data_IF_471301561423
#
_entry.id   IF_471301561423
#
_cell.length_a   1.000
_cell.length_b   1.000
_cell.length_c   1.000
_cell.angle_alpha   90.00
_cell.angle_beta   90.00
_cell.angle_gamma   90.00
#
_symmetry.space_group_name_H-M   'P 1'
#
loop_
_entity.id
_entity.type
_entity.pdbx_description
1 polymer ?
#
# COMPACT_ATOMS: atom_id res chain seq x y z
N UNK A 1 27.59 -16.11 -38.37
CA UNK A 1 26.37 -15.81 -38.10
C UNK A 1 25.58 -15.07 -37.05
N UNK A 2 24.97 -14.05 -37.28
CA UNK A 2 24.87 -13.24 -36.62
C UNK A 2 23.80 -13.49 -36.04
N UNK A 3 23.79 -13.70 -34.75
CA UNK A 3 22.31 -14.15 -34.02
C UNK A 3 22.40 -12.62 -33.27
N UNK A 4 20.88 -11.90 -33.41
CA UNK A 4 21.01 -10.33 -33.69
C UNK A 4 20.75 -9.92 -31.92
N UNK A 5 21.24 -9.03 -31.45
CA UNK A 5 20.89 -8.29 -30.07
C UNK A 5 19.42 -7.48 -30.50
N UNK A 6 18.53 -8.16 -30.14
CA UNK A 6 17.30 -7.43 -29.97
C UNK A 6 16.21 -8.00 -28.50
N UNK A 7 16.78 -7.28 -27.32
CA UNK A 7 16.09 -8.70 -26.49
C UNK A 7 16.25 -7.59 -24.88
N UNK A 8 17.17 -6.31 -25.18
CA UNK A 8 17.75 -6.38 -23.36
C UNK A 8 16.60 -5.48 -22.81
N UNK A 9 15.25 -4.99 -23.63
CA UNK A 9 13.76 -4.50 -22.48
C UNK A 9 12.78 -5.71 -22.40
N UNK A 10 13.17 -7.00 -22.61
CA UNK A 10 12.85 -7.70 -22.01
C UNK A 10 13.32 -8.78 -21.10
N UNK A 11 13.93 -8.56 -21.20
CA UNK A 11 14.63 -9.28 -20.15
C UNK A 11 14.91 -8.28 -19.05
N UNK A 12 14.73 -7.13 -18.70
CA UNK A 12 14.59 -6.45 -17.33
C UNK A 12 13.26 -6.45 -17.41
N UNK A 13 11.81 -6.60 -17.96
CA UNK A 13 10.83 -7.21 -17.45
C UNK A 13 10.59 -8.12 -16.70
N UNK A 14 11.55 -9.81 -17.41
CA UNK A 14 11.58 -10.81 -16.99
C UNK A 14 12.20 -11.13 -15.57
N UNK A 15 13.47 -10.49 -15.74
CA UNK A 15 14.35 -10.35 -14.70
C UNK A 15 13.65 -9.76 -13.22
N UNK A 16 12.76 -8.63 -13.93
CA UNK A 16 12.18 -8.16 -12.60
C UNK A 16 10.81 -8.66 -11.67
N UNK A 17 10.33 -9.26 -12.94
CA UNK A 17 9.51 -10.40 -12.55
C UNK A 17 9.46 -11.81 -11.85
N UNK A 18 10.96 -11.96 -12.28
CA UNK A 18 11.86 -13.02 -11.66
C UNK A 18 11.87 -12.76 -10.06
N UNK A 19 13.01 -11.74 -10.12
CA UNK A 19 12.93 -11.23 -8.48
C UNK A 19 12.17 -10.81 -8.01
N UNK A 20 11.61 -11.55 -6.74
CA UNK A 20 10.24 -10.97 -6.23
C UNK A 20 10.55 -9.65 -5.37
N UNK A 21 11.07 -8.72 -5.42
CA UNK A 21 11.63 -7.73 -4.98
C UNK A 21 10.83 -6.91 -5.35
N UNK A 22 10.21 -6.71 -6.78
CA UNK A 22 9.54 -5.57 -6.92
C UNK A 22 8.24 -5.39 -7.04
N UNK A 23 7.62 -6.52 -7.50
CA UNK A 23 6.18 -7.55 -7.61
C UNK A 23 5.36 -6.51 -8.41
N UNK A 24 4.11 -5.70 -8.11
CA UNK A 24 3.25 -4.75 -9.20
C UNK A 24 4.00 -3.63 -9.50
N UNK A 25 4.75 -3.11 -7.79
CA UNK A 25 5.23 -1.59 -8.65
C UNK A 25 6.60 -2.07 -9.73
N UNK A 26 7.42 -2.98 -10.04
CA UNK A 26 8.05 -3.44 -11.00
C UNK A 26 7.13 -3.10 -12.08
N UNK A 27 6.11 -3.78 -12.56
CA UNK A 27 5.46 -3.42 -13.30
C UNK A 27 5.22 -1.93 -13.75
N UNK A 28 4.54 -1.26 -12.98
CA UNK A 28 4.78 0.38 -13.11
C UNK A 28 5.60 0.96 -12.87
N UNK A 29 6.86 0.92 -12.34
CA UNK A 29 7.57 1.71 -12.28
C UNK A 29 8.60 1.33 -14.21
N UNK A 30 8.22 0.08 -14.47
CA UNK A 30 9.08 0.03 -16.02
C UNK A 30 8.11 0.80 -16.87
N UNK A 31 6.71 0.70 -16.45
CA UNK A 31 6.18 1.50 -17.92
C UNK A 31 6.01 3.21 -17.83
N UNK A 32 5.95 3.62 -16.24
CA UNK A 32 5.72 5.45 -16.55
C UNK A 32 7.29 6.15 -16.17
N UNK A 33 8.19 5.04 -15.48
CA UNK A 33 9.53 5.74 -15.02
C UNK A 33 10.59 5.47 -15.91
N UNK A 34 10.66 5.41 -16.64
CA UNK A 34 11.69 4.70 -18.00
C UNK A 34 12.71 6.06 -18.01
N UNK A 35 14.15 4.85 -17.50
CA UNK A 35 15.43 6.25 -17.06
C UNK A 35 15.57 6.41 -15.24
N UNK A 36 14.37 5.49 -14.69
CA UNK A 36 14.79 6.19 -13.70
C UNK A 36 16.01 4.80 -13.12
N UNK A 37 16.91 4.89 -12.27
CA UNK A 37 17.25 3.78 -11.53
C UNK A 37 16.66 3.13 -9.92
N UNK A 38 16.81 2.21 -9.60
CA UNK A 38 16.51 2.16 -8.57
C UNK A 38 16.61 2.99 -7.24
N UNK A 39 18.26 3.57 -7.56
CA UNK A 39 18.63 4.48 -6.57
C UNK A 39 17.88 5.96 -6.47
N UNK A 40 17.22 6.13 -7.66
CA UNK A 40 16.67 7.58 -8.05
C UNK A 40 15.82 7.47 -7.53
N UNK A 41 14.58 6.10 -7.48
CA UNK A 41 13.57 5.63 -6.89
C UNK A 41 13.19 6.10 -5.12
N UNK A 42 13.96 5.22 -5.11
CA UNK A 42 14.75 5.16 -3.47
C UNK A 42 15.01 6.37 -2.66
N UNK A 43 16.00 7.15 -3.54
CA UNK A 43 15.92 8.04 -2.90
C UNK A 43 14.41 9.87 -3.27
N UNK A 44 13.95 9.50 -4.15
CA UNK A 44 12.36 9.54 -4.32
C UNK A 44 11.27 9.31 -3.18
N UNK A 45 11.41 7.96 -2.88
CA UNK A 45 10.79 7.43 -2.04
C UNK A 45 11.52 7.99 -0.18
N UNK A 46 12.18 8.06 -0.17
CA UNK A 46 12.61 8.51 1.48
C UNK A 46 12.61 10.25 1.38
N UNK A 47 12.97 11.07 0.04
CA UNK A 47 11.74 12.81 0.04
C UNK A 47 10.86 12.63 0.17
N UNK A 48 10.20 11.89 0.07
CA UNK A 48 8.54 12.14 -0.08
C UNK A 48 7.97 11.97 1.41
N UNK A 49 9.26 10.85 1.88
CA UNK A 49 8.42 10.24 3.75
C UNK A 49 9.17 11.57 4.52
N UNK A 50 10.55 11.96 4.12
CA UNK A 50 10.78 13.45 4.96
C UNK A 50 10.05 14.24 5.02
N UNK A 51 9.45 14.81 3.53
CA UNK A 51 8.72 16.06 3.77
C UNK A 51 7.12 15.47 4.39
N UNK A 52 6.94 14.50 3.86
CA UNK A 52 5.73 14.20 4.54
C UNK A 52 5.32 14.09 6.44
N UNK A 53 6.81 13.73 6.75
CA UNK A 53 6.82 13.67 8.18
C UNK A 53 6.87 15.00 8.50
N UNK A 54 7.70 15.57 7.88
CA UNK A 54 7.45 17.52 8.07
C UNK A 54 6.51 18.30 8.62
N UNK A 55 5.27 17.78 7.55
CA UNK A 55 4.06 18.07 7.46
C UNK A 55 3.07 17.70 8.68
N UNK A 56 3.14 16.34 8.44
CA UNK A 56 2.50 15.56 9.80
C UNK A 56 3.32 16.26 11.35
N UNK A 57 4.45 16.14 11.38
CA UNK A 57 4.44 17.15 12.41
C UNK A 57 4.38 18.35 13.13
N UNK A 58 4.01 19.23 11.99
CA UNK A 58 3.83 20.53 12.30
C UNK A 58 2.04 20.68 12.18
N UNK A 59 1.32 19.54 11.85
CA UNK A 59 0.09 19.68 12.24
C UNK A 59 -0.01 19.35 13.35
N UNK A 60 0.37 17.98 14.26
CA UNK A 60 0.27 17.73 15.70
C UNK A 60 1.00 18.63 16.37
N UNK A 61 1.84 19.54 15.95
CA UNK A 61 1.93 20.49 17.13
C UNK A 61 2.61 22.27 16.24
N UNK A 62 2.34 23.26 16.84
CA UNK A 62 2.44 24.69 16.63
C UNK A 62 3.81 25.27 16.42
N UNK A 63 5.35 23.70 17.34
CA UNK A 63 6.70 24.10 17.12
C UNK A 63 6.94 23.56 16.16
N UNK A 64 8.00 24.25 15.08
CA UNK A 64 8.31 24.04 13.68
C UNK A 64 9.35 22.45 14.56
N UNK A 65 9.55 22.94 16.00
CA UNK A 65 10.86 21.60 16.33
C UNK A 65 9.84 19.91 15.60
N UNK A 66 9.11 20.10 16.00
CA UNK A 66 7.68 18.64 15.76
C UNK A 66 7.66 18.86 14.35
N UNK A 67 7.84 19.23 13.00
CA UNK A 67 7.94 19.26 11.61
C UNK A 67 9.72 18.81 11.19
N UNK A 68 10.45 19.20 12.28
CA UNK A 68 12.28 18.91 12.14
C UNK A 68 12.38 17.38 12.70
N UNK A 69 11.23 16.75 13.64
CA UNK A 69 11.47 15.76 14.49
C UNK A 69 10.80 14.86 13.18
N UNK A 70 9.58 14.81 12.76
CA UNK A 70 8.89 14.44 11.74
C UNK A 70 9.68 14.37 10.65
N UNK A 71 10.35 15.18 10.01
CA UNK A 71 10.88 14.71 8.80
C UNK A 71 12.15 13.52 8.63
N UNK A 72 12.81 13.39 10.27
CA UNK A 72 14.16 12.83 10.89
C UNK A 72 13.36 11.81 10.99
N UNK A 73 12.61 11.40 11.82
CA UNK A 73 11.51 10.16 12.23
C UNK A 73 10.76 9.53 11.31
N UNK A 74 10.38 9.62 10.16
CA UNK A 74 10.15 8.79 9.50
C UNK A 74 10.45 8.56 8.35
N UNK A 75 11.66 8.80 7.46
CA UNK A 75 12.70 8.79 6.89
C UNK A 75 14.15 7.96 7.38
N UNK A 76 14.01 8.22 8.95
CA UNK A 76 14.80 6.99 9.46
C UNK A 76 14.54 6.34 10.74
N UNK A 77 13.03 5.52 10.07
CA UNK A 77 12.55 4.91 10.95
C UNK A 77 12.76 3.50 10.34
N UNK A 78 13.68 2.49 11.75
CA UNK A 78 14.10 1.58 11.33
C UNK A 78 13.38 0.38 10.44
N UNK A 79 12.38 0.40 10.30
CA UNK A 79 11.50 -0.29 9.42
C UNK A 79 11.60 0.22 8.21
N UNK A 80 11.82 1.62 7.20
CA UNK A 80 11.96 2.42 6.33
C UNK A 80 13.69 1.33 6.19
N UNK A 81 14.36 1.78 6.95
CA UNK A 81 15.52 1.74 6.64
C UNK A 81 15.86 0.40 6.05
N UNK A 82 15.43 -0.57 6.86
CA UNK A 82 15.72 -2.20 6.38
C UNK A 82 15.04 -2.79 5.47
N UNK A 83 14.11 -2.12 4.83
CA UNK A 83 13.54 -2.44 3.88
C UNK A 83 14.17 -2.62 2.65
N UNK A 84 14.13 -3.59 1.76
CA UNK A 84 14.94 -3.87 0.31
C UNK A 84 15.04 -2.84 -0.52
N UNK A 85 15.87 -2.65 -1.04
CA UNK A 85 15.91 -1.08 -2.18
C UNK A 85 14.73 -1.54 -3.43
N UNK A 86 13.96 -0.24 -2.82
CA UNK A 86 12.77 -0.68 -4.18
C UNK A 86 11.41 -1.36 -3.49
N UNK A 87 11.35 -1.79 -2.65
CA UNK A 87 10.32 -2.82 -2.08
C UNK A 87 8.92 -1.85 -2.08
N UNK A 88 7.91 -3.18 -2.03
CA UNK A 88 6.65 -2.12 -2.31
C UNK A 88 6.28 -1.32 -1.34
N UNK A 89 6.69 -1.95 0.45
CA UNK A 89 5.88 -1.49 1.39
C UNK A 89 6.77 -0.10 1.12
N UNK A 90 7.69 0.48 0.91
CA UNK A 90 8.22 2.04 1.07
C UNK A 90 7.87 2.79 0.30
N UNK A 91 7.61 1.99 -1.04
CA UNK A 91 6.89 3.10 -2.19
C UNK A 91 5.15 3.26 -1.85
N UNK A 92 4.76 2.11 -1.24
CA UNK A 92 3.33 2.17 -0.69
C UNK A 92 3.11 3.22 0.36
N UNK A 93 4.10 3.32 1.51
CA UNK A 93 4.32 4.28 2.69
C UNK A 93 4.40 5.78 1.92
N UNK A 94 5.23 5.76 1.46
CA UNK A 94 5.47 7.81 0.83
C UNK A 94 4.10 7.94 0.03
N UNK A 95 3.12 7.41 -0.67
CA UNK A 95 2.36 7.42 -1.63
C UNK A 95 1.38 7.83 -0.51
N UNK A 96 1.52 6.99 0.53
CA UNK A 96 0.46 7.25 1.52
C UNK A 96 0.56 8.62 2.39
N UNK A 97 1.69 8.93 2.51
CA UNK A 97 2.14 9.60 3.29
C UNK A 97 1.92 11.21 2.72
N UNK A 98 2.01 10.89 1.59
CA UNK A 98 1.47 12.02 0.37
C UNK A 98 -0.14 11.97 0.17
N UNK A 99 -1.00 10.98 0.73
CA UNK A 99 -1.94 11.02 0.22
C UNK A 99 -2.79 11.55 1.97
N UNK A 100 -2.26 11.06 3.40
CA UNK A 100 -2.70 11.52 4.18
C UNK A 100 -2.22 13.34 4.07
N UNK A 101 -1.00 14.08 3.47
CA UNK A 101 -0.94 15.10 3.74
C UNK A 101 -2.07 16.14 2.92
N UNK A 102 -2.76 15.13 1.93
CA UNK A 102 -3.51 15.98 0.62
C UNK A 102 -5.32 15.65 2.00
N UNK A 103 -5.08 14.75 2.26
CA UNK A 103 -6.35 14.68 3.01
C UNK A 103 -6.60 15.39 4.08
N UNK A 104 -5.09 16.27 4.28
CA UNK A 104 -5.72 17.08 6.03
C UNK A 104 -5.71 18.81 5.61
N UNK A 105 -5.89 19.03 4.10
CA UNK A 105 -5.80 20.06 3.35
C UNK A 105 -7.74 20.55 3.84
N UNK A 106 -7.71 22.08 3.97
CA UNK A 106 -9.16 22.27 4.29
C UNK A 106 -10.17 22.02 3.20
N UNK A 107 -9.99 21.91 1.78
CA UNK A 107 -10.49 21.29 1.04
C UNK A 107 -10.15 20.25 0.02
N UNK A 108 -9.56 19.36 0.72
CA UNK A 108 -9.00 18.16 0.24
C UNK A 108 -9.88 17.55 -1.69
N UNK A 109 -8.41 17.91 -2.63
CA UNK A 109 -8.92 17.21 -3.83
C UNK A 109 -9.19 15.95 -3.95
N UNK A 110 -10.20 15.50 -3.48
CA UNK A 110 -10.88 13.88 -3.40
C UNK A 110 -10.43 12.94 -4.92
N UNK A 111 -10.27 13.20 -6.25
CA UNK A 111 -10.06 12.61 -6.99
C UNK A 111 -8.45 12.47 -7.01
N UNK A 112 -7.72 13.64 -6.44
CA UNK A 112 -6.24 13.26 -6.25
C UNK A 112 -6.15 12.24 -5.07
N UNK A 113 -6.61 12.71 -4.18
CA UNK A 113 -6.97 11.56 -3.18
C UNK A 113 -6.76 10.18 -3.30
N UNK A 114 -7.62 9.73 -3.83
CA UNK A 114 -8.55 8.67 -4.49
C UNK A 114 -7.69 7.94 -5.39
N UNK A 115 -6.79 8.60 -5.90
CA UNK A 115 -5.76 8.14 -7.13
C UNK A 115 -4.85 7.65 -6.05
N UNK A 116 -4.08 7.86 -5.36
CA UNK A 116 -2.93 8.00 -4.77
C UNK A 116 -3.17 7.02 -3.87
N UNK A 117 -4.84 6.97 -3.29
CA UNK A 117 -4.91 5.71 -1.90
C UNK A 117 -5.02 4.47 -3.28
N UNK A 118 -6.02 4.64 -4.51
CA UNK A 118 -6.03 3.66 -5.21
C UNK A 118 -4.44 3.07 -6.09
N UNK A 119 -3.58 3.82 -6.20
CA UNK A 119 -2.29 3.55 -6.79
C UNK A 119 -1.43 2.43 -5.16
N UNK A 120 -1.24 3.39 -4.21
CA UNK A 120 -1.07 2.85 -2.87
C UNK A 120 -1.81 1.02 -2.64
N UNK A 121 -3.07 1.13 -2.98
CA UNK A 121 -3.78 -0.30 -3.10
C UNK A 121 -3.48 -1.07 -4.06
N UNK A 122 -3.00 -0.57 -5.20
CA UNK A 122 -2.59 -1.76 -6.03
C UNK A 122 -0.91 -1.75 -5.65
N UNK A 123 -0.31 -1.09 -5.17
CA UNK A 123 0.91 -2.01 -5.09
C UNK A 123 0.82 -2.38 -3.45
N UNK A 124 0.06 -2.77 -2.56
CA UNK A 124 -0.18 -3.28 -1.68
C UNK A 124 -1.70 -3.28 -1.22
N UNK A 125 -2.01 -4.70 -1.34
CA UNK A 125 -3.67 -4.70 -1.60
C UNK A 125 -4.41 -4.88 -0.19
N UNK A 126 -3.27 -5.27 1.04
CA UNK A 126 -3.91 -4.97 2.36
C UNK A 126 -4.33 -3.51 3.04
N UNK A 127 -4.09 -2.49 1.82
CA UNK A 127 -4.68 -1.19 1.86
C UNK A 127 -5.98 -0.33 1.73
N UNK A 128 -6.76 -2.04 1.16
CA UNK A 128 -8.09 -2.12 0.59
C UNK A 128 -8.84 -1.53 1.99
N UNK A 129 -8.23 -2.19 3.29
CA UNK A 129 -8.70 -1.41 4.28
C UNK A 129 -9.03 0.10 4.76
N UNK A 130 -7.84 0.46 3.64
CA UNK A 130 -7.78 2.20 4.25
C UNK A 130 -8.91 3.16 3.16
N UNK A 131 -9.74 2.66 2.19
CA UNK A 131 -10.72 2.95 1.47
C UNK A 131 -11.87 3.43 2.06
N UNK A 132 -12.41 2.25 3.03
CA UNK A 132 -13.59 2.65 3.44
C UNK A 132 -13.42 4.29 4.67
N UNK A 133 -11.91 4.25 5.29
CA UNK A 133 -11.28 4.96 6.42
C UNK A 133 -11.42 6.49 5.44
N UNK A 134 -11.02 6.70 4.79
CA UNK A 134 -10.72 8.06 3.54
C UNK A 134 -12.42 8.16 2.84
N UNK A 135 -13.09 6.89 2.52
CA UNK A 135 -14.39 7.65 2.40
C UNK A 135 -15.85 8.18 3.32
N UNK A 136 -15.16 7.63 4.56
CA UNK A 136 -15.93 8.52 5.75
C UNK A 136 -15.40 9.47 6.18
N UNK A 137 -14.06 9.89 5.92
CA UNK A 137 -13.71 11.28 5.81
C UNK A 137 -13.86 11.90 5.03
N UNK A 138 -14.29 11.57 3.35
CA UNK A 138 -14.44 12.30 2.18
C UNK A 138 -16.17 12.80 2.53
N UNK A 139 -16.60 11.79 3.19
CA UNK A 139 -18.18 11.92 3.66
C UNK A 139 -18.30 13.19 4.07
N UNK A 140 -17.55 12.84 5.61
CA UNK A 140 -17.72 14.00 7.04
C UNK A 140 -17.17 15.40 6.27
N UNK A 141 -16.39 15.73 5.22
CA UNK A 141 -15.60 17.00 5.08
C UNK A 141 -16.54 17.63 3.95
N UNK A 142 -16.98 16.77 3.05
CA UNK A 142 -17.33 16.98 1.42
C UNK A 142 -18.38 16.31 1.00
N UNK A 143 -19.15 15.39 1.65
CA UNK A 143 -20.67 14.51 1.40
C UNK A 143 -20.18 13.72 0.25
N UNK A 144 -21.03 12.96 0.06
CA UNK A 144 -21.22 12.19 -1.03
C UNK A 144 -20.92 12.59 -2.24
N UNK A 145 -21.50 13.42 -3.29
CA UNK A 145 -20.95 13.66 -4.69
C UNK A 145 -19.74 14.63 -4.74
N UNK A 146 -19.19 15.48 -3.71
CA UNK A 146 -18.03 16.31 -3.80
C UNK A 146 -16.87 15.27 -3.46
N UNK A 147 -17.01 14.22 -2.14
CA UNK A 147 -15.82 13.99 -1.22
C UNK A 147 -16.24 12.59 -1.75
N UNK A 148 -17.10 11.64 -1.68
CA UNK A 148 -16.75 9.51 -2.20
C UNK A 148 -16.79 9.39 -3.12
N UNK A 149 -18.18 9.88 -4.08
CA UNK A 149 -17.51 9.84 -5.03
C UNK A 149 -16.49 9.77 -6.42
N UNK A 150 -16.04 11.19 -5.90
CA UNK A 150 -14.48 10.97 -7.01
C UNK A 150 -13.47 10.37 -6.63
N UNK A 151 -13.57 9.97 -4.64
CA UNK A 151 -13.05 9.23 -4.21
C UNK A 151 -12.16 8.07 -4.83
N UNK A 152 -13.81 7.82 -4.91
CA UNK A 152 -14.08 6.10 -5.18
C UNK A 152 -13.65 5.96 -6.60
N UNK A 153 -14.19 6.57 -7.53
CA UNK A 153 -13.93 6.84 -8.64
C UNK A 153 -12.58 6.79 -9.08
N UNK A 154 -11.93 7.60 -8.50
CA UNK A 154 -10.35 7.56 -8.55
C UNK A 154 -9.50 5.97 -8.12
N UNK A 155 -9.82 5.94 -7.20
CA UNK A 155 -9.51 4.68 -6.44
C UNK A 155 -9.58 3.76 -7.68
N UNK A 156 -10.76 3.25 -8.42
CA UNK A 156 -11.37 2.04 -9.21
C UNK A 156 -10.62 2.61 -10.59
N UNK A 157 -10.16 3.47 -10.65
CA UNK A 157 -9.62 3.99 -12.30
C UNK A 157 -8.13 3.53 -11.87
N UNK A 158 -7.56 4.28 -10.80
CA UNK A 158 -5.79 4.46 -10.89
C UNK A 158 -5.71 2.32 -10.97
N UNK A 159 -7.02 1.50 -9.83
CA UNK A 159 -6.49 0.39 -9.99
C UNK A 159 -7.13 -0.71 -10.98
N UNK A 160 -7.62 0.07 -12.06
CA UNK A 160 -8.30 -0.95 -13.21
C UNK A 160 -7.02 -1.34 -13.76
N UNK A 161 -6.05 -1.04 -14.23
CA UNK A 161 -4.74 -1.83 -14.90
C UNK A 161 -4.16 -2.85 -14.06
N UNK A 162 -4.38 -2.58 -12.43
CA UNK A 162 -3.94 -3.97 -12.06
C UNK A 162 -4.62 -5.21 -12.26
N UNK A 163 -5.94 -4.69 -11.75
CA UNK A 163 -7.24 -5.64 -11.83
C UNK A 163 -7.34 -5.95 -13.40
N UNK A 164 -6.94 -5.52 -14.40
CA UNK A 164 -7.06 -5.65 -15.67
C UNK A 164 -5.88 -7.04 -15.73
N UNK A 165 -4.68 -6.30 -15.66
CA UNK A 165 -3.62 -7.35 -15.43
C UNK A 165 -3.81 -8.89 -14.96
N UNK A 166 -4.72 -8.88 -13.90
CA UNK A 166 -4.39 -9.53 -13.16
C UNK A 166 -6.07 -10.93 -13.52
N UNK A 167 -7.38 -10.01 -13.96
CA UNK A 167 -7.61 -11.04 -14.93
C UNK A 167 -6.99 -11.53 -16.37
N UNK A 168 -6.21 -10.82 -16.78
CA UNK A 168 -6.08 -11.56 -18.11
C UNK A 168 -4.87 -12.46 -17.73
N UNK A 169 -3.60 -11.97 -16.82
CA UNK A 169 -2.97 -13.35 -16.25
C UNK A 169 -2.94 -14.37 -15.43
N UNK A 170 -4.67 -13.92 -14.52
CA UNK A 170 -4.28 -15.43 -13.79
C UNK A 170 -6.42 -15.78 -13.75
N UNK A 171 -7.02 -15.08 -14.95
CA UNK A 171 -8.42 -15.19 -15.41
C UNK A 171 -9.44 -14.61 -13.84
N UNK A 172 -8.81 -14.23 -12.83
CA UNK A 172 -9.51 -13.94 -11.72
C UNK A 172 -9.20 -12.44 -11.40
N UNK A 173 -10.11 -11.49 -10.77
CA UNK A 173 -9.45 -10.56 -10.03
C UNK A 173 -8.85 -10.73 -8.63
N UNK A 174 -8.91 -11.72 -7.90
CA UNK A 174 -8.77 -11.96 -6.78
C UNK A 174 -7.48 -12.74 -6.82
N UNK A 175 -6.91 -13.38 -7.88
CA UNK A 175 -6.05 -13.80 -7.78
C UNK A 175 -4.63 -13.04 -7.28
N UNK A 176 -3.69 -14.04 -6.56
CA UNK A 176 -2.40 -13.18 -6.46
C UNK A 176 -1.02 -14.37 -7.18
N UNK A 177 -0.06 -13.62 -7.53
CA UNK A 177 1.01 -14.21 -7.96
C UNK A 177 1.49 -15.48 -6.57
N UNK A 178 1.51 -14.57 -6.08
CA UNK A 178 2.25 -15.24 -4.30
C UNK A 178 1.38 -16.30 -3.82
N UNK A 179 -0.07 -16.39 -4.25
CA UNK A 179 -0.86 -17.50 -3.44
C UNK A 179 -1.18 -18.51 -4.66
N UNK A 180 -0.50 -19.15 -5.89
CA UNK A 180 -0.68 -19.88 -6.76
C UNK A 180 -0.37 -21.66 -6.21
N UNK A 181 0.83 -21.43 -5.13
CA UNK A 181 0.61 -22.80 -4.25
C UNK A 181 -0.72 -22.95 -3.23
N UNK A 182 -1.20 -21.55 -3.39
CA UNK A 182 -2.32 -22.05 -2.12
C UNK A 182 -3.77 -22.71 -2.88
N UNK A 183 -3.66 -23.43 -2.45
CA UNK A 183 -5.22 -24.57 -3.02
C UNK A 183 -6.32 -23.41 -3.03
N UNK A 184 -7.76 -23.55 -3.96
CA UNK A 184 -8.65 -22.84 -3.66
C UNK A 184 -9.69 -23.27 -2.55
N UNK A 185 -9.92 -22.49 -1.42
CA UNK A 185 -10.88 -22.32 -1.15
C UNK A 185 -11.97 -21.84 -0.93
N UNK A 186 -13.35 -22.25 -0.60
CA UNK A 186 -14.28 -21.33 -0.70
C UNK A 186 -14.55 -20.50 0.46
N UNK A 187 -14.91 -18.66 0.68
CA UNK A 187 -14.73 -17.91 1.12
C UNK A 187 -16.67 -17.64 1.38
N UNK A 188 -16.83 -16.71 2.32
CA UNK A 188 -18.15 -16.94 2.51
C UNK A 188 -18.16 -15.53 3.31
N UNK A 189 -19.03 -14.42 2.78
CA UNK A 189 -19.56 -12.79 3.53
C UNK A 189 -20.98 -13.00 3.31
N UNK A 190 -21.83 -13.16 4.43
CA UNK A 190 -22.91 -13.25 4.86
C UNK A 190 -24.07 -14.83 3.54
N UNK A 191 -24.74 -14.45 3.54
CA UNK A 191 -25.14 -15.27 2.40
C UNK A 191 -24.62 -15.41 1.16
N UNK A 192 -23.23 -15.06 0.70
CA UNK A 192 -22.24 -14.76 -0.83
C UNK A 192 -21.47 -15.55 -0.59
N UNK A 193 -21.32 -16.67 -1.13
CA UNK A 193 -19.99 -17.88 -1.48
C UNK A 193 -19.23 -17.30 -2.50
N UNK A 194 -17.91 -17.70 -2.77
CA UNK A 194 -17.10 -17.57 -3.56
C UNK A 194 -15.65 -18.27 -3.57
N UNK A 195 -15.38 -18.52 -4.62
CA UNK A 195 -13.79 -19.36 -4.71
C UNK A 195 -12.99 -18.41 -4.40
N UNK A 196 -11.72 -18.49 -3.85
CA UNK A 196 -10.38 -17.75 -4.26
C UNK A 196 -9.17 -19.02 -3.76
N UNK A 197 -7.67 -18.28 -4.33
CA UNK A 197 -6.55 -18.74 -4.14
C UNK A 197 -6.17 -17.71 -2.94
N UNK A 198 -6.14 -17.94 -1.54
CA UNK A 198 -5.86 -16.79 -0.85
C UNK A 198 -5.47 -17.40 0.77
N UNK A 199 -5.38 -16.65 1.36
CA UNK A 199 -5.04 -16.64 2.67
C UNK A 199 -6.42 -15.92 3.73
N UNK A 200 -7.36 -15.83 3.51
CA UNK A 200 -8.70 -15.17 3.93
C UNK A 200 -9.00 -15.34 5.23
N UNK A 201 -8.99 -15.20 6.36
CA UNK A 201 -9.31 -15.41 7.51
C UNK A 201 -10.70 -14.59 8.02
N UNK A 202 -11.00 -15.37 9.28
CA UNK A 202 -12.25 -14.07 9.76
C UNK A 202 -12.13 -13.03 9.51
N UNK A 203 -13.28 -12.14 8.73
CA UNK A 203 -14.61 -12.60 8.64
C UNK A 203 -15.10 -13.45 7.35
N UNK A 204 -14.22 -14.01 6.81
CA UNK A 204 -14.25 -14.54 5.38
C UNK A 204 -14.52 -16.09 5.12
N UNK A 205 -13.49 -16.65 6.38
CA UNK A 205 -13.90 -17.82 6.13
C UNK A 205 -13.52 -18.51 8.35
N UNK A 206 -14.35 -19.29 8.51
CA UNK A 206 -14.29 -19.71 9.82
C UNK A 206 -13.33 -20.35 10.48
N UNK A 207 -12.37 -20.78 9.52
CA UNK A 207 -11.12 -21.95 9.89
C UNK A 207 -10.08 -20.77 9.53
N UNK A 208 -9.09 -21.33 10.35
CA UNK A 208 -7.48 -20.13 10.48
C UNK A 208 -6.62 -21.24 9.31
N UNK A 209 -6.84 -19.88 7.85
CA UNK A 209 -5.74 -20.53 7.25
C UNK A 209 -4.18 -20.07 7.07
N UNK A 210 -3.47 -21.12 7.43
CA UNK A 210 -1.94 -20.85 8.04
C UNK A 210 -1.36 -21.36 6.89
N UNK A 211 -0.06 -20.49 6.59
CA UNK A 211 0.81 -21.13 5.87
C UNK A 211 2.24 -20.89 6.96
N UNK A 212 3.57 -21.87 6.48
CA UNK A 212 4.53 -21.34 7.05
C UNK A 212 5.22 -19.55 7.52
N UNK A 213 4.48 -19.22 6.15
CA UNK A 213 4.99 -17.96 6.31
C UNK A 213 4.17 -16.75 6.63
N UNK A 214 3.14 -17.47 7.00
CA UNK A 214 1.86 -16.71 7.48
C UNK A 214 0.87 -17.55 8.98
N UNK A 215 1.86 -17.27 9.61
CA UNK A 215 1.17 -18.68 11.19
C UNK A 215 -0.10 -17.88 11.67
N UNK A 216 -0.04 -16.77 11.97
CA UNK A 216 -1.10 -16.12 12.12
C UNK A 216 -2.09 -15.21 11.61
N UNK A 217 -3.44 -14.83 11.81
CA UNK A 217 -4.05 -14.00 11.17
C UNK A 217 -3.24 -12.85 11.36
N UNK A 218 -3.50 -11.63 10.00
CA UNK A 218 -2.69 -10.21 9.85
C UNK A 218 -3.26 -9.26 10.98
N UNK A 219 -4.40 -9.61 11.71
CA UNK A 219 -4.90 -8.68 12.67
C UNK A 219 -4.49 -9.23 13.84
N UNK A 220 -3.97 -10.16 14.37
CA UNK A 220 -2.80 -10.47 15.36
C UNK A 220 -1.70 -10.34 15.03
N UNK A 221 -1.45 -10.44 14.00
CA UNK A 221 0.38 -10.39 13.64
C UNK A 221 0.81 -8.87 13.80
N UNK A 222 -0.07 -8.01 13.18
CA UNK A 222 0.21 -6.77 12.99
C UNK A 222 0.80 -5.63 14.50
N UNK A 223 -0.26 -5.90 15.63
CA UNK A 223 0.22 -5.78 16.85
C UNK A 223 1.23 -6.17 17.59
N UNK A 224 1.38 -7.65 17.14
CA UNK A 224 2.74 -8.01 17.58
C UNK A 224 3.58 -7.38 17.23
N UNK A 225 3.90 -7.51 15.68
CA UNK A 225 5.08 -6.70 15.27
C UNK A 225 5.76 -5.51 15.74
N UNK A 226 4.25 -4.72 15.81
CA UNK A 226 4.61 -3.47 16.61
C UNK A 226 4.81 -3.31 17.78
N UNK A 227 4.55 -4.19 18.84
CA UNK A 227 5.16 -4.42 20.22
C UNK A 227 6.66 -4.62 19.72
N UNK A 228 6.74 -5.65 19.04
CA UNK A 228 8.14 -6.80 19.16
C UNK A 228 8.88 -5.28 18.36
N UNK A 229 8.81 -4.57 17.68
CA UNK A 229 9.74 -3.41 16.73
C UNK A 229 9.63 -1.82 17.38
N UNK A 230 8.58 -1.68 17.99
CA UNK A 230 8.35 -0.35 18.73
C UNK A 230 8.06 0.13 20.09
N UNK A 231 8.49 -0.96 20.84
CA UNK A 231 7.61 -1.37 21.96
C UNK A 231 6.56 -1.33 22.46
N UNK A 232 6.58 -2.08 23.43
CA UNK A 232 4.29 -1.96 24.16
C UNK A 232 4.23 -0.47 24.14
N UNK A 233 4.57 0.66 24.73
CA UNK A 233 4.41 1.55 24.60
C UNK A 233 3.56 2.40 23.62
N UNK A 234 5.15 2.32 22.77
CA UNK A 234 4.70 3.16 21.48
C UNK A 234 3.49 2.34 20.66
N UNK A 235 3.20 1.05 21.08
CA UNK A 235 2.01 0.15 19.93
C UNK A 235 0.77 0.50 20.82
N UNK A 236 0.89 0.61 22.28
CA UNK A 236 -0.40 0.85 22.37
C UNK A 236 -0.50 2.41 22.69
N UNK A 237 -0.17 3.47 22.28
CA UNK A 237 0.02 4.67 22.01
C UNK A 237 -1.17 4.95 20.79
N UNK A 238 -0.16 4.04 19.26
CA UNK A 238 -0.77 4.11 18.53
C UNK A 238 -2.52 3.51 18.30
N UNK A 239 -2.42 2.14 18.71
CA UNK A 239 -3.63 1.82 19.12
C UNK A 239 -4.66 2.91 20.06
N UNK A 240 -4.61 3.56 21.10
CA UNK A 240 -5.12 4.23 21.88
C UNK A 240 -5.54 5.81 21.10
N UNK A 241 -4.35 6.48 20.39
CA UNK A 241 -4.77 7.81 19.85
C UNK A 241 -5.69 8.13 18.96
N UNK A 242 -6.35 7.18 18.34
CA UNK A 242 -7.66 7.67 17.38
C UNK A 242 -8.38 7.57 18.62
N UNK A 243 -8.50 7.53 19.72
CA UNK A 243 -9.29 7.68 21.04
C UNK A 243 -9.69 8.98 21.72
N UNK A 244 -8.70 10.16 21.31
CA UNK A 244 -8.23 10.74 21.82
C UNK A 244 -8.40 12.09 21.93
N UNK A 245 -9.20 12.08 20.45
CA UNK A 245 -9.94 13.08 19.71
C UNK A 245 -10.93 13.50 19.48
#
# INVERSE_FOLDING_TARGET
>A
MAMGRTGGEVDLLRGNIGDAQLGNAGLIAGAWLRGLDMAHLHALTGAALALAGWRLGTRVSPNQRAGWAGLVVLAANPLVLVAPLADENSFTLAVLSIAVTVAQQPQPAWLWLGALVGFAFTLRHPLAVAIPAFALLARQQAGWRHGVLPLLAAVLLASAVEHAHHLLAFGSLLAFETHAQVPAQTYSIGDWSFVARGLMNWPLHAELVRTPHNPWPMWLQWPLHAVAHLGIAVAAALLAGPMAV
#
